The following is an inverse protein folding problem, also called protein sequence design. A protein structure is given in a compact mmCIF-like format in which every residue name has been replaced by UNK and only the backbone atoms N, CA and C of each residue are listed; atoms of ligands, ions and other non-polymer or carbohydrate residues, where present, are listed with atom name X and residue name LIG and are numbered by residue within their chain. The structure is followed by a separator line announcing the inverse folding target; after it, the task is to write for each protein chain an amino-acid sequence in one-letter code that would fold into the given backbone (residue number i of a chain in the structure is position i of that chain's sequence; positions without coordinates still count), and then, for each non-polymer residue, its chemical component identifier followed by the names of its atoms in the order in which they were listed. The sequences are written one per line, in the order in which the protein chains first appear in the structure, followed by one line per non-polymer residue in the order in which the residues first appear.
data_IF_797734070908
#
_entry.id   IF_797734070908
#
_cell.length_a   1.000
_cell.length_b   1.000
_cell.length_c   1.000
_cell.angle_alpha   90.00
_cell.angle_beta   90.00
_cell.angle_gamma   90.00
#
_symmetry.space_group_name_H-M   'P 1'
#
loop_
_entity.id
_entity.type
_entity.pdbx_description
1 polymer ?
#
# COMPACT_ATOMS: atom_id res chain seq x y z
N UNK A 1 75.76 -38.33 -14.31
CA UNK A 1 75.42 -36.53 -13.66
C UNK A 1 74.57 -35.97 -14.28
N UNK A 2 73.06 -35.40 -13.53
CA UNK A 2 72.30 -34.97 -13.88
C UNK A 2 72.02 -34.00 -13.14
N UNK A 3 71.92 -32.58 -14.04
CA UNK A 3 71.38 -31.18 -12.91
C UNK A 3 70.11 -31.01 -12.45
N UNK A 4 69.48 -30.47 -10.98
CA UNK A 4 68.49 -30.31 -11.20
C UNK A 4 67.69 -28.86 -11.55
N UNK A 5 66.94 -29.00 -11.43
CA UNK A 5 65.90 -27.76 -10.89
C UNK A 5 64.57 -27.51 -12.12
N UNK A 6 63.82 -27.41 -12.22
CA UNK A 6 62.19 -26.72 -12.03
C UNK A 6 61.48 -27.18 -12.18
N UNK A 7 60.93 -27.46 -11.08
CA UNK A 7 59.17 -27.54 -10.51
C UNK A 7 58.17 -26.60 -11.34
N UNK A 8 57.26 -26.61 -12.24
CA UNK A 8 56.81 -25.76 -12.61
C UNK A 8 55.58 -25.31 -11.71
N UNK A 9 55.60 -24.26 -11.26
CA UNK A 9 54.89 -24.17 -9.72
C UNK A 9 53.44 -22.64 -10.74
N UNK A 10 52.97 -23.78 -11.18
CA UNK A 10 51.28 -23.00 -11.82
C UNK A 10 50.95 -21.89 -10.47
N UNK A 11 51.43 -20.78 -10.65
CA UNK A 11 51.06 -19.33 -9.83
C UNK A 11 49.89 -19.18 -10.76
N UNK A 12 48.94 -19.85 -9.91
CA UNK A 12 47.00 -19.43 -10.08
C UNK A 12 47.10 -17.51 -9.99
N UNK A 13 46.63 -17.01 -10.52
CA UNK A 13 46.35 -15.41 -10.68
C UNK A 13 45.54 -15.15 -9.85
N UNK A 14 45.86 -14.40 -8.70
CA UNK A 14 44.49 -13.89 -8.16
C UNK A 14 43.99 -12.84 -8.64
N UNK A 15 42.99 -12.60 -9.50
CA UNK A 15 42.44 -11.44 -11.06
C UNK A 15 41.39 -11.32 -10.51
N UNK A 16 39.93 -12.53 -10.01
CA UNK A 16 38.50 -12.65 -10.11
C UNK A 16 38.02 -12.32 -9.02
N UNK A 17 38.49 -12.73 -8.19
CA UNK A 17 37.73 -12.74 -6.91
C UNK A 17 37.68 -11.22 -5.73
N UNK A 18 39.09 -10.78 -6.37
CA UNK A 18 38.89 -9.18 -5.63
C UNK A 18 38.23 -8.38 -6.62
N UNK A 19 37.81 -8.04 -7.69
CA UNK A 19 37.24 -7.24 -8.20
C UNK A 19 35.95 -8.11 -8.34
N UNK A 20 35.46 -8.97 -8.07
CA UNK A 20 33.92 -9.26 -8.03
C UNK A 20 33.50 -8.23 -6.36
N UNK A 21 34.30 -8.22 -5.37
CA UNK A 21 33.66 -7.74 -4.19
C UNK A 21 33.44 -6.24 -4.40
N UNK A 22 34.99 -5.61 -4.93
CA UNK A 22 35.12 -4.04 -5.42
C UNK A 22 33.40 -3.79 -6.00
N UNK A 23 33.31 -4.24 -7.09
CA UNK A 23 32.11 -4.05 -8.14
C UNK A 23 30.75 -4.47 -7.42
N UNK A 24 30.60 -5.10 -6.96
CA UNK A 24 29.80 -5.47 -6.03
C UNK A 24 29.15 -4.15 -4.98
N UNK A 25 29.84 -3.85 -4.34
CA UNK A 25 30.08 -2.55 -3.54
C UNK A 25 29.52 -1.31 -4.14
N UNK A 26 30.23 -1.30 -5.63
CA UNK A 26 30.00 -0.14 -7.07
C UNK A 26 28.40 -0.12 -7.12
N UNK A 27 28.11 -1.49 -7.66
CA UNK A 27 26.94 -1.80 -7.60
C UNK A 27 25.55 -1.68 -6.75
N UNK A 28 25.93 -1.52 -5.43
CA UNK A 28 25.02 -1.33 -4.40
C UNK A 28 24.81 0.07 -4.08
N UNK A 29 26.39 0.77 -3.94
CA UNK A 29 25.69 2.12 -3.86
C UNK A 29 25.68 3.28 -5.08
N UNK A 30 25.29 2.44 -6.29
CA UNK A 30 24.67 3.31 -7.62
C UNK A 30 23.16 2.99 -7.45
N UNK A 31 22.73 1.74 -7.54
CA UNK A 31 21.79 1.35 -7.00
C UNK A 31 20.85 2.03 -6.24
N UNK A 32 21.64 2.34 -5.00
CA UNK A 32 20.93 3.04 -3.87
C UNK A 32 20.64 4.35 -4.58
N UNK A 33 21.41 4.87 -5.27
CA UNK A 33 21.74 6.64 -5.98
C UNK A 33 20.82 6.91 -7.31
N UNK A 34 20.86 5.78 -8.25
CA UNK A 34 19.69 6.13 -9.39
C UNK A 34 18.38 5.61 -9.39
N UNK A 35 17.96 4.90 -8.04
CA UNK A 35 16.45 4.60 -8.39
C UNK A 35 15.95 3.19 -8.32
N UNK A 36 17.03 2.38 -8.54
CA UNK A 36 16.84 0.81 -8.24
C UNK A 36 16.23 0.59 -7.39
N UNK A 37 17.14 0.84 -6.07
CA UNK A 37 16.61 0.67 -4.46
C UNK A 37 15.56 0.80 -4.31
N UNK A 38 15.02 2.10 -4.63
CA UNK A 38 13.36 2.50 -3.94
C UNK A 38 11.91 1.59 -4.53
N UNK A 39 12.03 1.13 -5.90
CA UNK A 39 11.63 0.22 -6.88
C UNK A 39 11.72 -1.31 -6.05
N UNK A 40 12.80 -1.85 -5.96
CA UNK A 40 12.53 -3.04 -5.18
C UNK A 40 12.19 -3.32 -3.57
N UNK A 41 12.34 -1.84 -2.97
CA UNK A 41 11.79 -2.08 -1.81
C UNK A 41 10.06 -1.81 -1.53
N UNK A 42 9.94 -0.79 -2.85
CA UNK A 42 8.10 -0.92 -3.06
C UNK A 42 8.03 -2.25 -3.32
N UNK A 43 8.52 -2.89 -4.02
CA UNK A 43 7.57 -3.82 -4.11
C UNK A 43 7.85 -5.16 -3.33
N UNK A 44 8.93 -5.15 -2.51
CA UNK A 44 9.09 -6.21 -1.31
C UNK A 44 7.84 -5.43 0.23
N UNK A 45 7.83 -4.77 -0.03
CA UNK A 45 6.89 -4.38 1.11
C UNK A 45 5.25 -4.27 0.98
N UNK A 46 4.35 -5.53 0.37
CA UNK A 46 3.96 -5.92 -0.07
C UNK A 46 3.28 -7.20 0.93
N UNK A 47 2.82 -6.84 2.49
CA UNK A 47 2.55 -7.08 4.00
C UNK A 47 1.20 -7.70 3.58
N UNK A 48 0.77 -8.40 3.57
CA UNK A 48 -0.81 -9.02 3.53
C UNK A 48 -1.13 -8.62 4.98
N UNK A 49 -1.63 -7.21 5.43
CA UNK A 49 -2.64 -7.48 6.11
C UNK A 49 -3.92 -7.25 5.09
N UNK A 50 -4.76 -8.26 5.75
CA UNK A 50 -5.73 -8.37 4.93
C UNK A 50 -6.66 -7.05 5.24
N UNK A 51 -6.62 -6.17 4.76
CA UNK A 51 -7.48 -5.14 4.74
C UNK A 51 -8.37 -5.27 3.35
N UNK A 52 -9.78 -4.90 3.45
CA UNK A 52 -10.39 -4.80 1.97
C UNK A 52 -9.86 -4.25 0.91
N UNK A 53 -8.93 -5.18 0.24
CA UNK A 53 -8.34 -4.91 -1.14
C UNK A 53 -8.89 -4.12 -1.57
N UNK A 54 -8.02 -3.92 -2.97
CA UNK A 54 -8.59 -3.15 -3.93
C UNK A 54 -9.52 -4.07 -4.97
N UNK A 55 -9.80 -5.42 -4.72
CA UNK A 55 -10.81 -6.12 -4.99
C UNK A 55 -11.71 -6.34 -4.66
N UNK A 56 -12.40 -5.41 -4.86
CA UNK A 56 -13.83 -4.74 -4.23
C UNK A 56 -14.82 -6.57 -4.36
N UNK A 57 -15.03 -7.40 -5.78
CA UNK A 57 -15.31 -8.66 -5.78
C UNK A 57 -15.25 -9.35 -5.51
N UNK A 58 -14.27 -9.38 -4.02
CA UNK A 58 -14.21 -10.86 -3.08
C UNK A 58 -14.91 -10.10 -1.85
N UNK A 59 -15.49 -9.33 -1.51
CA UNK A 59 -16.25 -8.91 -0.59
C UNK A 59 -17.24 -9.50 -0.45
N UNK A 60 -18.11 -10.32 0.93
CA UNK A 60 -18.98 -11.26 1.47
C UNK A 60 -19.66 -10.42 2.08
N UNK A 61 -21.13 -9.96 1.42
CA UNK A 61 -21.91 -9.01 1.85
C UNK A 61 -22.97 -9.83 1.86
N UNK A 62 -23.68 -9.79 2.81
CA UNK A 62 -25.10 -10.03 2.89
C UNK A 62 -26.21 -8.51 2.27
N UNK A 63 -26.82 -8.73 1.42
CA UNK A 63 -27.47 -7.62 1.14
C UNK A 63 -29.44 -7.90 1.50
N UNK A 64 -29.39 -8.86 2.92
CA UNK A 64 -30.74 -8.56 3.41
C UNK A 64 -30.71 -8.45 4.57
N UNK A 65 -29.15 -7.87 5.21
CA UNK A 65 -29.33 -7.49 6.55
C UNK A 65 -28.33 -5.54 6.36
N UNK A 66 -28.65 -5.17 5.42
CA UNK A 66 -28.56 -3.87 5.26
C UNK A 66 -29.49 -3.06 5.75
N UNK A 67 -28.71 -1.66 6.64
CA UNK A 67 -29.05 -0.52 6.56
C UNK A 67 -30.07 0.51 5.87
N UNK A 68 -29.14 0.41 4.99
CA UNK A 68 -29.37 1.88 3.72
C UNK A 68 -29.62 0.75 2.82
N UNK A 69 -30.40 1.83 1.67
CA UNK A 69 -30.23 1.42 0.38
C UNK A 69 -29.44 1.62 -0.87
N UNK A 70 -29.23 1.12 -1.68
CA UNK A 70 -27.92 1.37 -2.49
C UNK A 70 -27.58 2.82 -3.07
N UNK A 71 -28.52 3.57 -3.47
CA UNK A 71 -28.57 4.73 -3.27
C UNK A 71 -27.94 5.67 -2.40
N UNK A 72 -28.30 5.49 -1.03
CA UNK A 72 -27.74 5.91 0.36
C UNK A 72 -26.49 5.80 0.25
N UNK A 73 -25.80 3.97 0.21
CA UNK A 73 -24.52 4.03 0.42
C UNK A 73 -23.80 5.04 -1.20
N UNK A 74 -24.42 4.94 -1.98
CA UNK A 74 -23.55 5.80 -3.41
C UNK A 74 -23.72 7.04 -2.57
N UNK A 75 -24.80 7.89 -2.35
CA UNK A 75 -24.29 9.12 -1.58
C UNK A 75 -23.53 9.66 -0.58
N UNK A 76 -23.61 8.62 0.78
CA UNK A 76 -22.47 8.72 1.39
C UNK A 76 -20.98 8.17 0.61
N UNK A 77 -20.55 7.41 -0.09
CA UNK A 77 -19.39 7.61 -0.14
C UNK A 77 -18.88 8.38 -1.63
N UNK A 78 -19.94 9.04 -1.79
CA UNK A 78 -19.27 10.33 -2.77
C UNK A 78 -19.45 11.57 -1.80
N UNK A 79 -19.92 11.81 -0.81
CA UNK A 79 -19.97 12.23 0.48
C UNK A 79 -18.02 12.30 1.56
N UNK A 80 -17.72 10.89 1.87
CA UNK A 80 -16.73 10.69 1.71
C UNK A 80 -15.51 11.22 1.10
N UNK A 81 -16.12 10.73 -0.20
CA UNK A 81 -14.86 11.30 -1.25
C UNK A 81 -14.27 12.97 -1.34
N UNK A 82 -15.97 13.70 -1.49
CA UNK A 82 -16.16 15.19 -0.96
C UNK A 82 -14.36 15.43 0.28
N UNK A 83 -15.14 14.89 1.44
CA UNK A 83 -14.65 14.97 2.54
C UNK A 83 -12.90 15.05 2.78
N UNK A 84 -12.18 14.11 1.67
CA UNK A 84 -11.06 13.87 1.04
C UNK A 84 -10.53 14.58 0.21
N UNK A 85 -11.01 14.75 -0.99
CA UNK A 85 -10.37 15.37 -1.98
C UNK A 85 -10.44 16.71 -1.85
N UNK A 86 -9.53 17.39 -2.07
CA UNK A 86 -9.45 18.37 -1.57
C UNK A 86 -8.36 19.07 -0.91
N UNK A 87 -8.01 20.23 -0.59
CA UNK A 87 -6.93 21.29 0.68
C UNK A 87 -7.67 20.28 2.12
N UNK A 88 -6.85 19.70 2.51
CA UNK A 88 -6.94 19.25 3.76
C UNK A 88 -8.30 18.34 4.08
N UNK A 89 -8.98 18.01 5.48
CA UNK A 89 -9.69 16.44 5.51
C UNK A 89 -11.13 17.06 6.43
N UNK A 90 -11.92 16.82 5.85
CA UNK A 90 -13.12 17.26 6.64
C UNK A 90 -13.64 15.87 7.60
N UNK A 91 -12.89 15.89 8.73
CA UNK A 91 -13.20 14.60 10.08
C UNK A 91 -14.02 14.17 10.36
N UNK A 92 -14.99 15.17 10.24
CA UNK A 92 -16.29 15.51 11.02
C UNK A 92 -17.48 14.96 10.06
N UNK A 93 -17.26 15.37 8.66
CA UNK A 93 -18.00 13.98 7.88
C UNK A 93 -17.26 12.85 7.84
N UNK A 94 -16.04 12.37 7.92
CA UNK A 94 -15.46 11.24 7.68
C UNK A 94 -16.28 10.22 9.12
N UNK A 95 -16.01 10.83 10.36
CA UNK A 95 -16.58 10.29 11.26
C UNK A 95 -18.14 9.82 11.55
N UNK A 96 -18.75 10.66 11.46
CA UNK A 96 -20.37 10.36 11.43
C UNK A 96 -20.60 10.30 10.19
N UNK A 97 -20.09 9.75 8.93
CA UNK A 97 -20.66 8.77 8.16
C UNK A 97 -19.85 7.13 9.05
N UNK A 98 -18.73 7.18 8.82
CA UNK A 98 -18.46 5.53 9.67
C UNK A 98 -19.18 5.17 10.78
N UNK A 99 -19.41 6.04 11.91
CA UNK A 99 -20.09 6.06 12.91
C UNK A 99 -21.77 5.58 12.75
N UNK A 100 -22.03 6.01 11.70
CA UNK A 100 -23.28 5.65 11.09
C UNK A 100 -23.86 4.27 10.61
N UNK A 101 -22.69 3.25 10.04
CA UNK A 101 -22.57 1.77 9.96
C UNK A 101 -23.09 1.03 11.14
N UNK A 102 -24.10 0.53 11.10
CA UNK A 102 -24.54 -0.60 12.18
C UNK A 102 -23.74 -1.82 12.08
N UNK A 103 -23.43 -2.48 11.12
CA UNK A 103 -23.26 -3.79 10.99
C UNK A 103 -22.26 -4.19 10.27
N UNK A 104 -21.34 -5.05 10.28
CA UNK A 104 -20.03 -5.58 9.10
C UNK A 104 -20.35 -5.02 7.72
N UNK A 105 -21.65 -5.74 7.05
CA UNK A 105 -21.95 -5.72 6.10
C UNK A 105 -22.17 -3.99 5.23
N UNK A 106 -22.92 -3.51 5.99
CA UNK A 106 -22.93 -2.04 6.21
C UNK A 106 -21.62 -1.41 5.87
N UNK A 107 -20.71 -1.68 6.36
CA UNK A 107 -19.69 -1.38 6.58
C UNK A 107 -18.65 -1.94 4.85
N UNK A 108 -19.35 -2.91 4.87
CA UNK A 108 -18.46 -3.29 3.47
C UNK A 108 -19.44 -3.17 2.50
N UNK A 109 -20.15 -2.33 2.27
CA UNK A 109 -21.28 -2.31 1.49
C UNK A 109 -20.63 -0.46 0.86
N UNK A 110 -20.56 -0.06 2.13
CA UNK A 110 -20.16 1.65 2.11
C UNK A 110 -18.81 1.38 0.96
N UNK A 111 -17.72 0.90 1.92
CA UNK A 111 -16.71 0.47 0.76
C UNK A 111 -16.87 0.17 -0.48
N UNK A 112 -17.56 -0.74 -0.89
CA UNK A 112 -17.95 -1.09 -2.16
C UNK A 112 -18.46 0.16 -3.03
N UNK A 113 -19.28 0.88 -2.22
CA UNK A 113 -19.87 2.02 -3.46
C UNK A 113 -19.20 3.00 -3.59
N UNK A 114 -18.16 3.19 -2.43
CA UNK A 114 -16.99 4.19 -3.25
C UNK A 114 -15.95 3.96 -3.86
N UNK A 115 -15.90 2.46 -4.37
CA UNK A 115 -15.28 1.79 -5.23
C UNK A 115 -13.35 2.35 -5.26
N UNK A 116 -13.35 2.40 -6.71
CA UNK A 116 -11.43 2.30 -6.38
C UNK A 116 -11.36 4.15 -6.79
N UNK A 117 -10.96 5.02 -6.47
CA UNK A 117 -10.63 6.49 -6.92
C UNK A 117 -9.32 6.41 -6.72
N UNK A 118 -9.05 7.65 -7.92
CA UNK A 118 -7.69 7.85 -8.06
C UNK A 118 -7.22 9.07 -6.85
N UNK A 119 -5.89 8.31 -5.89
CA UNK A 119 -5.52 9.16 -4.96
C UNK A 119 -4.11 9.92 -5.31
N UNK A 120 -4.20 11.04 -5.55
CA UNK A 120 -2.90 12.40 -6.09
C UNK A 120 -3.55 13.50 -6.36
N UNK A 121 -2.64 14.35 -6.29
CA UNK A 121 -2.88 15.72 -6.63
C UNK A 121 -3.50 15.66 -8.39
N UNK A 122 -3.81 16.73 -8.85
CA UNK A 122 -4.28 16.97 -10.21
C UNK A 122 -3.18 17.35 -11.27
N UNK A 123 -2.22 17.64 -10.55
CA UNK A 123 -0.94 18.05 -11.67
C UNK A 123 -0.29 16.93 -11.87
N UNK A 124 -0.63 15.71 -11.52
CA UNK A 124 0.18 14.39 -11.11
C UNK A 124 -0.58 13.11 -12.01
N UNK A 125 -1.20 13.52 -13.10
CA UNK A 125 -1.22 12.80 -14.11
C UNK A 125 -0.56 10.88 -13.91
N UNK A 126 0.99 11.37 -14.13
CA UNK A 126 1.93 10.73 -13.98
C UNK A 126 2.09 9.32 -12.57
N UNK A 127 1.57 10.33 -11.37
CA UNK A 127 1.96 10.03 -10.15
C UNK A 127 0.87 9.80 -9.34
N UNK A 128 0.41 9.29 -9.07
CA UNK A 128 -1.45 8.65 -7.76
C UNK A 128 -1.34 7.09 -8.07
N UNK A 129 -2.46 6.89 -6.91
CA UNK A 129 -2.36 5.30 -6.63
C UNK A 129 -4.11 5.09 -6.81
N UNK A 130 -4.46 4.21 -7.12
CA UNK A 130 -5.75 3.51 -7.52
C UNK A 130 -6.31 3.32 -6.04
N UNK A 131 -7.26 3.27 -5.32
CA UNK A 131 -7.62 3.46 -3.72
C UNK A 131 -9.11 3.14 -3.37
N UNK A 132 -9.27 2.18 -3.05
CA UNK A 132 -10.66 2.46 -2.15
C UNK A 132 -10.56 3.04 -0.85
N UNK A 133 -11.85 3.03 -0.44
CA UNK A 133 -12.50 3.81 0.71
C UNK A 133 -11.14 3.52 1.83
N UNK A 134 -10.55 2.21 2.07
CA UNK A 134 -9.31 1.85 3.38
C UNK A 134 -8.09 2.99 3.15
N UNK A 135 -7.42 2.90 1.68
CA UNK A 135 -6.75 3.29 1.17
C UNK A 135 -6.77 5.00 1.17
N UNK A 136 -7.57 5.64 1.04
CA UNK A 136 -8.05 7.06 1.18
C UNK A 136 -7.72 7.56 2.22
N UNK A 137 -8.53 7.16 3.24
CA UNK A 137 -8.16 7.19 4.76
C UNK A 137 -6.99 6.56 5.38
N UNK A 138 -6.37 5.86 4.62
CA UNK A 138 -4.68 5.30 4.63
C UNK A 138 -3.83 6.62 4.37
N UNK A 139 -4.53 7.39 3.13
CA UNK A 139 -3.75 8.60 2.72
C UNK A 139 -3.72 9.92 3.44
N UNK A 140 -5.19 10.08 3.96
CA UNK A 140 -5.64 11.04 4.35
C UNK A 140 -5.88 11.74 5.74
N UNK A 141 -5.84 10.79 6.58
CA UNK A 141 -6.09 10.72 7.97
C UNK A 141 -4.90 10.71 8.83
N UNK A 142 -4.50 11.38 9.77
CA UNK A 142 -3.25 11.49 11.05
C UNK A 142 -3.27 10.31 11.74
N UNK A 143 -2.41 10.04 12.97
CA UNK A 143 -2.24 8.62 13.26
C UNK A 143 -3.17 8.86 14.24
N UNK A 144 -3.72 9.85 14.88
CA UNK A 144 -4.33 9.84 16.21
C UNK A 144 -5.78 9.12 15.16
N UNK A 145 -6.30 9.93 14.21
CA UNK A 145 -7.98 9.69 13.69
C UNK A 145 -7.92 8.41 12.69
N UNK A 146 -6.49 7.76 12.65
CA UNK A 146 -6.66 6.20 12.19
C UNK A 146 -6.62 5.65 12.68
N UNK A 147 -6.43 5.51 14.37
CA UNK A 147 -6.34 4.73 15.67
C UNK A 147 -8.02 4.99 15.87
N UNK A 148 -8.82 5.78 16.06
CA UNK A 148 -9.99 5.87 15.62
C UNK A 148 -10.96 5.35 14.97
N UNK A 149 -10.77 5.31 13.56
CA UNK A 149 -11.14 4.57 12.18
C UNK A 149 -11.11 2.98 12.54
N UNK A 150 -9.77 2.60 12.55
CA UNK A 150 -9.73 1.18 13.03
C UNK A 150 -10.44 0.55 14.56
N UNK A 151 -10.94 1.63 15.46
CA UNK A 151 -11.83 0.96 16.61
C UNK A 151 -13.03 0.48 16.03
N UNK A 152 -13.77 2.05 15.06
CA UNK A 152 -14.55 1.76 14.75
C UNK A 152 -14.90 0.24 13.22
N UNK A 153 -14.18 -0.05 12.56
CA UNK A 153 -13.83 -0.87 11.82
C UNK A 153 -13.66 -2.16 12.59
N UNK A 154 -13.37 -2.66 13.66
CA UNK A 154 -12.59 -3.47 14.31
C UNK A 154 -14.44 -3.91 15.26
N UNK A 155 -14.89 -2.76 15.73
CA UNK A 155 -16.06 -2.68 16.41
C UNK A 155 -17.08 -3.51 15.23
N UNK A 156 -17.02 -3.41 13.65
CA UNK A 156 -18.11 -4.14 13.32
C UNK A 156 -17.19 -5.47 11.96
N UNK A 157 -16.04 -5.78 13.13
CA UNK A 157 -15.37 -7.07 12.71
C UNK A 157 -15.01 -6.99 11.28
N UNK A 158 -14.55 -5.72 10.69
CA UNK A 158 -13.97 -5.07 9.52
C UNK A 158 -12.67 -5.14 9.55
N UNK A 159 -11.57 -5.66 9.35
CA UNK A 159 -10.06 -5.00 9.61
C UNK A 159 -9.66 -3.59 8.91
N UNK A 160 -8.86 -2.98 9.39
CA UNK A 160 -8.30 -1.70 8.91
C UNK A 160 -6.76 -1.85 8.89
#
# INVERSE_FOLDING_TARGET
MNPLVAAAAVQAAPGIIDKSFSMMKLVFVTALTVGGGYFIYKKIKGNTKVTPGNNLNKLQISKTGLSYSDSEYGIMAQSLYLAMDGSGTDEDTIFAILRSMRNRDDLLMLIKAFGIRRYGIVTSLWFGSDLNLVGWLNEELGSKDKTKVREIFNSLNVPF
#
